data_IF_694946709380
#
_entry.id   IF_694946709380
#
_cell.length_a   1.000
_cell.length_b   1.000
_cell.length_c   1.000
_cell.angle_alpha   90.00
_cell.angle_beta   90.00
_cell.angle_gamma   90.00
#
_symmetry.space_group_name_H-M   'P 1'
#
loop_
_entity.id
_entity.type
_entity.pdbx_description
1 polymer ?
#
# COMPACT_ATOMS: atom_id res chain seq x y z
N UNK A 1 13.51 23.36 3.44
CA UNK A 1 12.99 24.00 4.92
C UNK A 1 11.75 24.54 4.19
N UNK A 2 10.82 24.04 4.14
CA UNK A 2 9.66 24.14 3.42
C UNK A 2 8.78 25.12 4.54
N UNK A 3 8.32 26.07 4.43
CA UNK A 3 7.78 27.38 5.38
C UNK A 3 6.54 26.77 5.63
N UNK A 4 6.70 26.04 6.92
CA UNK A 4 5.03 25.63 7.48
C UNK A 4 3.94 26.98 7.57
N UNK A 5 3.87 28.27 6.58
CA UNK A 5 2.56 29.05 6.64
C UNK A 5 1.09 28.22 6.78
N UNK A 6 0.85 28.21 7.92
CA UNK A 6 -0.38 28.14 8.55
C UNK A 6 -0.55 29.47 7.95
N UNK A 7 -1.51 29.48 6.74
CA UNK A 7 -2.16 30.94 6.19
C UNK A 7 -3.57 31.12 7.00
N UNK A 8 -3.24 31.71 7.75
CA UNK A 8 -4.50 32.42 8.80
C UNK A 8 -4.99 32.91 7.59
N UNK A 9 -6.48 32.53 7.55
CA UNK A 9 -7.89 32.89 6.68
C UNK A 9 -8.27 34.68 7.12
N UNK A 10 -7.80 35.35 6.33
CA UNK A 10 -8.29 36.52 6.42
C UNK A 10 -9.62 36.96 7.17
N UNK A 11 -9.51 38.05 7.80
CA UNK A 11 -11.01 38.53 8.97
C UNK A 11 -11.87 39.12 7.95
N UNK A 12 -12.91 38.58 7.50
CA UNK A 12 -13.57 39.24 6.34
C UNK A 12 -15.11 40.14 7.80
N UNK A 13 -14.55 41.65 7.13
CA UNK A 13 -15.10 43.19 8.26
C UNK A 13 -17.01 42.44 7.90
N UNK A 14 -17.66 42.22 8.97
CA UNK A 14 -18.65 42.07 8.79
C UNK A 14 -19.74 43.41 8.07
N UNK A 15 -19.49 44.03 8.57
CA UNK A 15 -20.13 45.58 8.16
C UNK A 15 -20.27 45.93 6.26
N UNK A 16 -19.60 45.08 5.84
CA UNK A 16 -19.27 45.23 3.69
C UNK A 16 -20.57 44.09 3.43
N UNK A 17 -20.21 43.23 4.34
CA UNK A 17 -21.69 42.27 3.56
C UNK A 17 -23.01 42.44 4.42
N UNK A 18 -23.37 42.91 5.18
CA UNK A 18 -24.53 42.93 5.93
C UNK A 18 -25.44 44.12 4.92
N UNK A 19 -24.82 45.03 4.44
CA UNK A 19 -25.31 45.88 3.42
C UNK A 19 -25.68 45.65 2.13
N UNK A 20 -25.25 44.63 1.14
CA UNK A 20 -25.13 43.66 0.57
C UNK A 20 -26.47 42.28 0.38
N UNK A 21 -26.30 41.45 1.44
CA UNK A 21 -26.50 40.81 1.74
C UNK A 21 -28.29 40.96 2.31
N UNK A 22 -28.74 42.13 1.92
CA UNK A 22 -30.50 42.25 2.67
C UNK A 22 -31.17 42.12 1.45
N UNK A 23 -30.26 41.82 -0.07
CA UNK A 23 -31.61 41.67 -0.91
C UNK A 23 -32.15 40.16 -1.12
N UNK A 24 -31.02 39.32 -0.65
CA UNK A 24 -31.49 37.45 -1.10
C UNK A 24 -31.39 37.00 0.16
N UNK A 25 -32.57 36.88 1.10
CA UNK A 25 -32.21 36.14 2.10
C UNK A 25 -33.23 34.71 1.71
N UNK A 26 -33.54 34.66 0.54
CA UNK A 26 -33.88 32.65 0.27
C UNK A 26 -32.80 31.71 -0.29
N UNK A 27 -31.46 32.89 -0.61
CA UNK A 27 -30.56 32.11 -1.43
C UNK A 27 -29.30 32.18 -0.01
N UNK A 28 -29.52 32.69 0.69
CA UNK A 28 -28.83 32.59 2.08
C UNK A 28 -28.76 30.65 2.86
N UNK A 29 -30.89 30.61 2.83
CA UNK A 29 -30.78 29.01 2.92
C UNK A 29 -30.30 27.70 2.56
N UNK A 30 -30.50 28.41 1.06
CA UNK A 30 -30.12 27.21 -0.03
C UNK A 30 -28.51 27.20 0.38
N UNK A 31 -27.46 28.21 0.49
CA UNK A 31 -26.34 27.67 0.54
C UNK A 31 -25.88 27.38 1.76
N UNK A 32 -26.60 27.28 2.80
CA UNK A 32 -26.34 26.62 4.18
C UNK A 32 -27.12 25.78 4.12
N UNK A 33 -28.44 24.68 3.12
CA UNK A 33 -28.13 23.67 3.22
C UNK A 33 -26.72 23.05 2.33
N UNK A 34 -26.64 23.16 1.47
CA UNK A 34 -25.68 22.78 0.38
C UNK A 34 -24.34 22.60 1.21
N UNK A 35 -23.90 23.75 2.05
CA UNK A 35 -22.97 23.28 2.85
C UNK A 35 -23.25 22.03 3.83
N UNK A 36 -24.34 21.71 4.75
CA UNK A 36 -25.04 20.62 5.32
C UNK A 36 -24.40 19.75 4.78
N UNK A 37 -25.16 19.39 3.62
CA UNK A 37 -24.95 18.30 2.55
C UNK A 37 -23.42 18.14 2.15
N UNK A 38 -22.15 18.94 1.72
CA UNK A 38 -21.43 18.77 1.59
C UNK A 38 -20.08 18.60 2.71
N UNK A 39 -20.45 19.04 3.64
CA UNK A 39 -19.91 18.38 5.35
C UNK A 39 -20.58 16.75 5.67
N UNK A 40 -21.67 16.75 5.55
CA UNK A 40 -22.15 15.20 5.57
C UNK A 40 -21.61 14.05 4.03
N UNK A 41 -21.60 15.12 2.85
CA UNK A 41 -20.51 14.02 2.53
C UNK A 41 -19.77 13.48 2.30
N UNK A 42 -18.65 14.73 2.78
CA UNK A 42 -17.20 14.22 3.05
C UNK A 42 -16.88 13.50 4.44
N UNK A 43 -18.12 13.60 5.43
CA UNK A 43 -18.25 12.66 6.36
C UNK A 43 -18.19 11.32 6.30
N UNK A 44 -18.95 10.92 5.30
CA UNK A 44 -19.44 9.75 4.85
C UNK A 44 -17.86 9.59 3.79
N UNK A 45 -16.95 10.38 3.10
CA UNK A 45 -16.06 9.57 2.42
C UNK A 45 -15.11 9.19 3.43
N UNK A 46 -14.74 10.08 4.50
CA UNK A 46 -13.68 9.98 5.56
C UNK A 46 -13.97 8.45 6.12
N UNK A 47 -15.34 8.32 6.35
CA UNK A 47 -15.59 7.25 6.75
C UNK A 47 -15.31 5.72 5.88
N UNK A 48 -15.87 5.89 4.88
CA UNK A 48 -15.13 4.54 3.34
C UNK A 48 -14.15 4.85 3.16
N UNK A 49 -13.34 5.86 3.25
CA UNK A 49 -12.00 5.42 3.26
C UNK A 49 -11.14 5.18 4.68
N UNK A 50 -11.82 5.21 5.55
CA UNK A 50 -11.09 4.18 6.80
C UNK A 50 -11.64 2.86 6.76
N UNK A 51 -12.62 2.53 5.98
CA UNK A 51 -12.93 1.36 6.26
C UNK A 51 -12.19 1.06 4.99
N UNK A 52 -11.69 1.14 4.17
CA UNK A 52 -11.41 0.85 3.12
C UNK A 52 -9.87 0.75 3.32
N UNK A 53 -9.38 0.89 4.50
CA UNK A 53 -7.80 1.31 4.60
C UNK A 53 -7.57 0.06 5.49
N UNK A 54 -8.89 -0.11 6.19
CA UNK A 54 -8.41 -1.28 7.29
C UNK A 54 -8.57 -2.70 6.63
N UNK A 55 -9.37 -2.51 5.93
CA UNK A 55 -9.95 -3.71 4.88
C UNK A 55 -8.05 -4.03 4.21
N UNK A 56 -7.85 -2.80 3.80
CA UNK A 56 -6.50 -2.91 2.85
C UNK A 56 -5.22 -3.56 4.06
N UNK A 57 -5.30 -3.33 4.87
CA UNK A 57 -4.41 -3.84 6.12
C UNK A 57 -4.17 -5.02 6.62
N UNK A 58 -5.80 -5.38 6.87
CA UNK A 58 -6.00 -6.71 6.78
C UNK A 58 -5.61 -7.56 5.71
N UNK A 59 -5.56 -7.44 4.63
CA UNK A 59 -5.46 -7.98 3.08
C UNK A 59 -3.83 -7.91 3.15
N UNK A 60 -3.31 -7.16 3.38
CA UNK A 60 -1.85 -7.04 3.57
C UNK A 60 -0.95 -8.10 4.95
N UNK A 61 -1.97 -7.75 5.45
CA UNK A 61 -1.59 -9.09 6.56
C UNK A 61 -1.66 -10.32 6.22
N UNK A 62 -3.09 -10.81 5.56
CA UNK A 62 -3.20 -12.50 5.34
C UNK A 62 -2.02 -12.59 3.74
N UNK A 63 -2.02 -11.87 3.24
CA UNK A 63 -0.82 -11.55 2.11
C UNK A 63 0.86 -12.21 2.61
N UNK A 64 1.14 -11.76 3.84
CA UNK A 64 2.35 -11.67 4.61
C UNK A 64 2.47 -13.39 5.05
N UNK A 65 1.30 -13.75 5.95
CA UNK A 65 1.16 -15.16 6.27
C UNK A 65 0.91 -16.08 4.94
N UNK A 66 0.65 -15.94 3.94
CA UNK A 66 0.76 -16.97 2.53
C UNK A 66 1.82 -16.75 1.84
N UNK A 67 2.47 -16.03 1.87
CA UNK A 67 4.00 -15.32 1.75
C UNK A 67 4.91 -16.21 2.78
N UNK A 68 5.18 -16.29 4.00
CA UNK A 68 5.69 -17.14 4.90
C UNK A 68 5.50 -18.38 4.69
N UNK A 69 4.01 -19.06 4.48
CA UNK A 69 3.55 -20.21 4.52
C UNK A 69 4.53 -20.93 2.80
N UNK A 70 3.87 -20.02 1.82
CA UNK A 70 4.82 -20.39 0.58
C UNK A 70 6.51 -20.55 0.65
N UNK A 71 6.92 -19.89 1.39
CA UNK A 71 8.77 -19.55 2.00
C UNK A 71 9.17 -20.96 2.76
N UNK A 72 8.05 -21.68 3.25
CA UNK A 72 8.06 -22.57 4.28
C UNK A 72 7.97 -23.35 3.34
N UNK A 73 7.01 -23.63 2.75
CA UNK A 73 6.90 -25.19 1.72
C UNK A 73 8.24 -25.31 0.33
N UNK A 74 8.53 -23.73 -0.11
CA UNK A 74 9.71 -24.19 -0.82
C UNK A 74 10.92 -24.67 -0.18
N UNK A 75 11.20 -24.09 1.08
CA UNK A 75 12.19 -24.51 1.73
C UNK A 75 12.13 -26.32 1.96
N UNK A 76 11.20 -26.63 2.09
CA UNK A 76 10.79 -28.23 2.32
C UNK A 76 10.83 -28.67 1.23
N UNK A 77 10.20 -28.45 0.19
CA UNK A 77 10.78 -28.82 -1.35
C UNK A 77 12.14 -29.10 -1.61
N UNK A 78 13.23 -28.24 -1.51
CA UNK A 78 14.54 -27.97 -1.59
C UNK A 78 15.02 -28.74 -0.90
N UNK A 79 14.92 -29.33 0.66
CA UNK A 79 15.16 -30.03 1.40
C UNK A 79 15.11 -31.13 1.25
N UNK A 80 13.76 -31.52 0.71
CA UNK A 80 13.65 -33.02 0.25
C UNK A 80 13.70 -33.37 -1.19
N UNK A 81 14.06 -32.39 -1.95
CA UNK A 81 14.42 -33.12 -2.81
C UNK A 81 15.87 -33.13 -3.17
N UNK A 82 16.42 -34.35 -3.34
CA UNK A 82 18.03 -35.35 -3.16
C UNK A 82 18.66 -34.37 -4.06
N UNK A 83 19.64 -33.59 -3.59
CA UNK A 83 20.84 -33.07 -4.21
C UNK A 83 21.80 -34.10 -4.99
N UNK A 84 21.46 -35.50 -5.45
CA UNK A 84 22.17 -36.37 -5.81
C UNK A 84 22.36 -36.38 -7.51
N UNK A 85 21.77 -35.70 -8.07
CA UNK A 85 21.88 -35.81 -9.59
C UNK A 85 22.67 -34.93 -10.28
N UNK A 86 23.23 -33.70 -9.85
CA UNK A 86 24.13 -32.73 -10.48
C UNK A 86 25.73 -33.13 -10.13
N UNK A 87 25.85 -33.80 -8.91
CA UNK A 87 27.54 -34.38 -8.46
C UNK A 87 27.80 -34.93 -8.78
N UNK A 88 27.13 -36.31 -9.02
CA UNK A 88 27.46 -37.68 -9.33
C UNK A 88 27.97 -38.42 -11.06
N UNK A 89 27.64 -37.43 -11.85
CA UNK A 89 27.46 -37.56 -13.13
C UNK A 89 29.10 -37.27 -13.88
N UNK A 90 29.41 -35.92 -12.92
CA UNK A 90 30.66 -35.40 -13.23
C UNK A 90 31.83 -35.64 -12.70
N UNK A 91 31.99 -37.02 -11.82
CA UNK A 91 33.10 -37.65 -11.44
C UNK A 91 33.41 -38.66 -11.65
N UNK A 92 32.67 -39.24 -12.98
CA UNK A 92 33.00 -40.72 -13.48
C UNK A 92 33.60 -40.74 -14.67
N UNK A 93 34.20 -39.90 -15.22
CA UNK A 93 35.29 -40.02 -16.51
C UNK A 93 36.92 -39.03 -16.40
N UNK A 94 37.43 -39.93 -15.11
CA UNK A 94 39.01 -39.93 -15.28
C UNK A 94 39.13 -40.96 -15.28
N UNK A 95 39.35 -41.68 -16.87
CA UNK A 95 40.28 -42.55 -17.40
C UNK A 95 41.53 -42.42 -16.79
N UNK A 96 41.53 -43.32 -15.96
CA UNK A 96 43.57 -43.58 -15.63
C UNK A 96 44.35 -44.17 -16.54
N UNK A 97 45.40 -43.70 -16.87
CA UNK A 97 46.29 -44.26 -17.89
C UNK A 97 47.17 -45.41 -17.34
N UNK A 98 47.41 -46.34 -17.80
CA UNK A 98 47.71 -47.53 -17.77
C UNK A 98 49.64 -47.25 -17.70
N UNK A 99 50.39 -47.41 -16.70
CA UNK A 99 51.80 -47.25 -16.99
C UNK A 99 52.46 -48.47 -18.35
N UNK A 100 53.22 -47.81 -19.12
CA UNK A 100 54.19 -48.52 -19.95
C UNK A 100 55.37 -48.76 -19.40
N UNK A 101 55.68 -49.88 -19.28
CA UNK A 101 57.18 -50.61 -19.18
C UNK A 101 58.24 -50.31 -20.02
N UNK A 102 58.90 -49.70 -19.66
CA UNK A 102 60.01 -49.87 -20.68
C UNK A 102 60.96 -51.37 -21.25
N UNK A 103 61.51 -51.44 -22.51
CA UNK A 103 61.90 -52.69 -22.86
C UNK A 103 63.64 -51.89 -22.87
#
# INVERSE_FOLDING_TARGET
MWNMMCDVMPTISEDAIAQRSSQFPADEANFEQLMVTMLDERDKLVESLRETQERLSETEAKLAEVEKERDSLQRQISATLPQVSTTKLLSNHSVSPLPLHPI
#
